data_IF_156392663686
#
_entry.id   IF_156392663686
#
_cell.length_a   1.000
_cell.length_b   1.000
_cell.length_c   1.000
_cell.angle_alpha   90.00
_cell.angle_beta   90.00
_cell.angle_gamma   90.00
#
_symmetry.space_group_name_H-M   'P 1'
#
loop_
_entity.id
_entity.type
_entity.pdbx_description
1 polymer ?
#
# COMPACT_ATOMS: atom_id res chain seq x y z
N UNK A 1 8.52 -39.06 -13.41
CA UNK A 1 7.42 -38.87 -12.73
C UNK A 1 7.40 -38.30 -11.22
N UNK A 2 8.64 -38.57 -10.07
CA UNK A 2 8.77 -38.64 -9.25
C UNK A 2 9.10 -36.92 -9.02
N UNK A 3 9.81 -36.19 -10.40
CA UNK A 3 10.33 -34.57 -10.49
C UNK A 3 8.41 -34.01 -9.90
N UNK A 4 7.35 -34.68 -10.71
CA UNK A 4 6.53 -34.01 -10.98
C UNK A 4 5.55 -33.81 -9.81
N UNK A 5 5.79 -34.82 -8.72
CA UNK A 5 5.07 -34.78 -7.56
C UNK A 5 6.05 -33.73 -6.56
N UNK A 6 7.15 -33.79 -6.57
CA UNK A 6 7.86 -32.54 -6.06
C UNK A 6 7.32 -31.52 -6.46
N UNK A 7 7.16 -30.65 -7.91
CA UNK A 7 6.66 -29.41 -8.39
C UNK A 7 5.11 -29.58 -7.58
N UNK A 8 4.72 -29.87 -7.81
CA UNK A 8 3.35 -29.79 -7.22
C UNK A 8 2.58 -29.76 -5.58
N UNK A 9 3.74 -30.37 -4.79
CA UNK A 9 4.49 -30.15 -3.71
C UNK A 9 4.91 -28.53 -3.17
N UNK A 10 5.92 -28.14 -4.13
CA UNK A 10 6.54 -26.40 -4.04
C UNK A 10 5.32 -25.52 -4.28
N UNK A 11 4.86 -26.10 -5.24
CA UNK A 11 3.88 -25.13 -5.62
C UNK A 11 2.21 -24.83 -4.69
N UNK A 12 2.05 -25.70 -4.20
CA UNK A 12 1.02 -25.49 -2.88
C UNK A 12 1.79 -25.00 -1.68
N UNK A 13 3.03 -25.00 -1.43
CA UNK A 13 3.40 -24.56 -0.55
C UNK A 13 3.15 -23.02 -0.99
N UNK A 14 3.72 -22.16 -2.01
CA UNK A 14 4.40 -20.71 -2.68
C UNK A 14 2.57 -20.54 -2.53
N UNK A 15 1.59 -21.25 -2.82
CA UNK A 15 0.16 -20.52 -2.73
C UNK A 15 0.14 -20.26 -1.22
N UNK A 16 0.39 -20.79 -0.48
CA UNK A 16 -0.05 -20.79 1.13
C UNK A 16 0.43 -19.18 1.58
N UNK A 17 1.64 -18.62 0.90
CA UNK A 17 2.36 -17.93 1.35
C UNK A 17 2.01 -16.51 0.71
N UNK A 18 1.19 -16.75 -0.41
CA UNK A 18 0.92 -15.87 -1.22
C UNK A 18 -0.74 -14.72 -0.55
N UNK A 19 -1.27 -15.37 0.47
CA UNK A 19 -2.28 -14.95 1.20
C UNK A 19 -2.23 -13.65 1.89
N UNK A 20 -0.57 -13.64 2.33
CA UNK A 20 -0.74 -12.71 3.12
C UNK A 20 0.34 -11.44 2.72
N UNK A 21 -0.22 -11.21 1.81
CA UNK A 21 0.20 -10.09 0.70
C UNK A 21 -0.39 -8.78 1.72
N UNK A 22 0.25 -7.50 1.32
CA UNK A 22 -0.46 -6.40 2.01
C UNK A 22 -0.10 -4.93 0.62
N UNK A 23 -1.19 -4.08 0.97
CA UNK A 23 -0.88 -3.58 -0.58
C UNK A 23 0.02 -2.22 0.05
N UNK A 24 0.74 -1.89 -0.96
CA UNK A 24 1.58 -0.64 -0.91
C UNK A 24 1.23 0.47 -1.72
N UNK A 25 1.51 1.62 -1.21
CA UNK A 25 0.96 2.64 -1.95
C UNK A 25 2.43 3.80 -1.50
N UNK A 26 3.01 4.46 -2.44
CA UNK A 26 4.14 5.63 -2.74
C UNK A 26 3.57 7.03 -3.18
N UNK A 27 4.34 7.90 -2.14
CA UNK A 27 3.90 9.42 -1.87
C UNK A 27 5.40 9.86 -1.75
N UNK A 28 5.65 10.90 -3.24
CA UNK A 28 6.45 11.39 -3.27
C UNK A 28 6.71 13.10 -3.53
N UNK A 29 7.09 14.15 -2.90
CA UNK A 29 7.06 15.86 -3.19
C UNK A 29 7.22 15.50 -5.16
N UNK A 30 8.00 14.83 -5.54
CA UNK A 30 8.33 14.37 -6.82
C UNK A 30 7.44 13.76 -8.08
N UNK A 31 6.15 13.30 -6.74
CA UNK A 31 5.35 12.48 -7.77
C UNK A 31 4.22 13.03 -8.47
N UNK A 32 3.40 12.13 -8.93
CA UNK A 32 2.23 13.01 -9.57
C UNK A 32 1.15 11.75 -9.26
N UNK A 33 -0.37 12.16 -9.40
CA UNK A 33 -1.48 11.96 -8.63
C UNK A 33 -2.28 11.04 -9.98
N UNK A 34 -1.14 11.78 -11.19
CA UNK A 34 -1.38 10.67 -12.05
C UNK A 34 -0.89 9.53 -12.75
N UNK A 35 0.09 9.24 -11.39
CA UNK A 35 0.83 7.90 -10.96
C UNK A 35 0.21 6.81 -10.58
N UNK A 36 0.45 5.68 -10.87
CA UNK A 36 -0.04 4.36 -10.42
C UNK A 36 -0.03 4.24 -8.62
N UNK A 37 1.09 4.96 -8.23
CA UNK A 37 0.96 5.10 -6.75
C UNK A 37 2.04 4.20 -6.38
N UNK A 38 3.28 3.64 -7.09
CA UNK A 38 3.99 2.52 -7.32
C UNK A 38 5.30 2.87 -6.46
N UNK A 39 6.81 2.75 -6.14
CA UNK A 39 7.82 3.01 -5.94
C UNK A 39 8.47 3.77 -6.97
N UNK A 40 8.30 2.94 -8.24
CA UNK A 40 8.65 3.66 -9.64
C UNK A 40 8.15 4.48 -9.98
N UNK A 41 6.84 5.09 -9.64
CA UNK A 41 6.00 6.00 -10.04
C UNK A 41 4.63 6.31 -9.13
N UNK A 42 5.20 7.07 -8.20
CA UNK A 42 4.93 7.28 -6.65
C UNK A 42 3.37 8.59 -7.04
N UNK A 43 2.59 9.01 -6.00
CA UNK A 43 1.63 9.87 -6.22
C UNK A 43 2.26 11.26 -5.15
N UNK A 44 1.68 12.50 -5.55
CA UNK A 44 2.47 13.05 -5.64
C UNK A 44 1.60 13.83 -4.22
N UNK A 45 0.41 13.38 -3.67
CA UNK A 45 -0.29 14.01 -2.45
C UNK A 45 -0.86 12.70 -1.48
N UNK A 46 -0.90 12.99 -0.17
CA UNK A 46 -1.35 11.88 0.62
C UNK A 46 -2.64 11.79 0.30
N UNK A 47 -3.27 13.02 0.22
CA UNK A 47 -4.84 12.78 -0.16
C UNK A 47 -5.16 11.55 -1.43
N UNK A 48 -4.64 11.47 -2.46
CA UNK A 48 -4.64 10.79 -3.49
C UNK A 48 -4.40 9.35 -3.14
N UNK A 49 -3.22 9.35 -2.10
CA UNK A 49 -2.86 7.80 -1.57
C UNK A 49 -4.33 7.27 -0.97
N UNK A 50 -4.86 8.24 0.11
CA UNK A 50 -5.71 7.55 0.74
C UNK A 50 -7.04 7.58 0.04
N UNK A 51 -7.49 7.86 -1.02
CA UNK A 51 -8.11 7.84 -2.13
C UNK A 51 -8.03 6.27 -2.23
N UNK A 52 -6.74 5.71 -3.31
CA UNK A 52 -6.69 4.66 -3.46
C UNK A 52 -6.75 3.45 -2.78
N UNK A 53 -6.64 3.80 -1.60
CA UNK A 53 -6.68 2.65 -0.51
C UNK A 53 -7.55 2.47 -0.06
N UNK A 54 -9.00 3.82 0.73
CA UNK A 54 -10.43 3.49 0.01
C UNK A 54 -11.14 2.66 -1.33
N UNK A 55 -10.12 3.21 -2.23
CA UNK A 55 -10.93 2.52 -3.30
C UNK A 55 -10.59 0.37 -3.64
N UNK A 56 -9.21 0.54 -2.94
CA UNK A 56 -9.24 -1.11 -2.87
C UNK A 56 -10.05 -1.54 -1.62
N UNK A 57 -10.08 -1.42 -0.36
CA UNK A 57 -11.30 -1.60 0.38
C UNK A 57 -12.45 -1.67 -0.34
N UNK A 58 -13.14 -0.65 -0.88
CA UNK A 58 -14.76 -0.81 -1.39
C UNK A 58 -14.67 -1.67 -2.18
N UNK A 59 -13.42 -2.52 -3.32
CA UNK A 59 -13.48 -3.33 -3.83
C UNK A 59 -13.36 -4.73 -3.46
N UNK A 60 -12.72 -4.80 -2.42
CA UNK A 60 -12.46 -5.88 -1.64
C UNK A 60 -11.19 -6.56 -2.28
N UNK A 61 -10.21 -5.81 -2.61
CA UNK A 61 -9.14 -6.34 -3.59
C UNK A 61 -8.26 -7.53 -2.61
N UNK A 62 -7.47 -8.54 -3.43
CA UNK A 62 -6.96 -9.14 -2.26
C UNK A 62 -5.61 -8.43 -1.69
N UNK A 63 -5.27 -7.58 -2.50
CA UNK A 63 -3.64 -6.72 -1.75
C UNK A 63 -4.00 -6.38 -0.71
N UNK A 64 -5.24 -5.98 -0.13
CA UNK A 64 -5.41 -5.77 1.55
C UNK A 64 -5.84 -5.95 2.24
N UNK A 65 -5.35 -7.98 2.12
CA UNK A 65 -6.14 -8.39 2.95
C UNK A 65 -4.66 -8.47 4.29
N UNK A 66 -3.71 -8.13 3.74
CA UNK A 66 -2.36 -8.45 5.02
C UNK A 66 -2.35 -6.50 5.60
N UNK A 67 -3.29 -5.65 5.18
CA UNK A 67 -3.25 -4.48 5.08
C UNK A 67 -2.96 -3.97 4.11
N UNK A 68 -2.52 -1.96 4.29
CA UNK A 68 -1.99 -1.26 3.37
C UNK A 68 -1.43 -0.42 4.07
N UNK A 69 -0.30 -0.07 3.63
CA UNK A 69 0.75 0.45 3.59
C UNK A 69 1.11 1.89 2.91
N UNK A 70 0.61 2.98 3.40
CA UNK A 70 0.80 4.35 2.44
C UNK A 70 2.39 5.00 3.09
N UNK A 71 3.29 4.69 1.88
CA UNK A 71 4.90 4.89 2.53
C UNK A 71 5.00 6.31 1.83
N UNK A 72 5.68 6.94 2.90
CA UNK A 72 6.11 8.20 2.45
C UNK A 72 7.69 8.44 2.16
N UNK A 73 7.87 8.81 1.07
CA UNK A 73 9.64 9.49 0.52
C UNK A 73 9.75 10.75 1.47
N UNK A 74 11.10 10.72 1.53
CA UNK A 74 11.76 12.14 2.02
C UNK A 74 10.97 13.22 1.43
N UNK A 75 11.02 14.27 2.28
CA UNK A 75 10.53 15.40 1.72
C UNK A 75 9.46 16.38 2.30
N UNK A 76 9.00 17.84 1.71
CA UNK A 76 8.35 18.20 2.61
C UNK A 76 6.84 18.54 1.60
N UNK A 77 5.53 17.92 2.38
CA UNK A 77 4.34 17.58 1.88
C UNK A 77 3.91 18.93 2.48
N UNK A 78 3.14 19.92 1.19
CA UNK A 78 2.50 20.85 1.29
C UNK A 78 0.78 20.30 1.32
N UNK A 79 0.38 20.48 2.49
CA UNK A 79 -0.76 20.32 2.91
C UNK A 79 -2.06 21.31 2.31
N UNK A 80 -2.01 21.57 1.33
CA UNK A 80 -3.05 22.33 0.69
C UNK A 80 -5.22 22.40 1.06
N UNK A 81 -4.86 21.15 1.17
CA UNK A 81 -6.69 20.55 1.43
C UNK A 81 -6.75 20.00 2.67
N UNK A 82 -7.33 20.22 3.21
CA UNK A 82 -8.15 19.06 4.23
C UNK A 82 -7.56 17.95 3.95
N UNK A 83 -7.35 16.94 4.89
CA UNK A 83 -6.89 15.73 4.85
C UNK A 83 -8.56 14.88 5.71
N UNK A 84 -9.51 14.41 4.75
CA UNK A 84 -10.33 13.67 5.53
C UNK A 84 -10.21 12.00 5.19
N UNK A 85 -10.27 11.87 6.90
CA UNK A 85 -10.07 9.98 7.04
C UNK A 85 -11.79 9.76 7.78
N UNK A 86 -11.68 8.75 7.25
CA UNK A 86 -13.56 7.98 7.70
C UNK A 86 -12.59 7.12 8.43
N UNK A 87 -13.69 6.47 9.27
CA UNK A 87 -13.30 5.14 10.26
C UNK A 87 -13.31 3.92 9.46
N UNK A 88 -13.56 3.81 8.07
CA UNK A 88 -13.32 2.97 7.26
C UNK A 88 -12.15 2.82 6.89
N UNK A 89 -11.38 3.95 6.74
CA UNK A 89 -9.95 4.11 6.11
C UNK A 89 -8.84 3.59 7.38
N UNK A 90 -9.58 3.69 8.33
CA UNK A 90 -8.71 2.63 9.55
C UNK A 90 -8.16 1.39 9.15
N UNK A 91 -9.05 0.59 8.34
CA UNK A 91 -8.81 -0.71 8.47
C UNK A 91 -9.61 -1.52 9.50
N UNK A 92 -8.75 -3.04 9.83
CA UNK A 92 -9.48 -3.60 10.52
C UNK A 92 -8.41 -4.37 11.36
N UNK A 93 -8.07 -5.07 12.57
CA UNK A 93 -6.87 -5.42 13.35
C UNK A 93 -6.40 -6.17 12.20
N UNK A 94 -6.83 -7.01 11.26
CA UNK A 94 -6.12 -7.81 10.53
C UNK A 94 -5.61 -7.23 9.35
N UNK A 95 -6.54 -6.18 8.80
CA UNK A 95 -6.00 -5.56 7.95
C UNK A 95 -5.94 -4.37 7.96
N UNK A 96 -4.79 -3.68 8.23
CA UNK A 96 -4.70 -1.60 9.13
C UNK A 96 -4.21 -0.96 8.29
N UNK A 97 -4.63 0.15 7.87
CA UNK A 97 -3.79 1.07 7.10
C UNK A 97 -2.81 1.90 8.51
N UNK A 98 -1.93 1.83 7.64
CA UNK A 98 -0.55 2.31 8.20
C UNK A 98 -0.04 3.90 7.26
N UNK A 99 0.33 4.57 7.79
CA UNK A 99 1.08 5.72 7.11
C UNK A 99 2.51 6.28 7.31
N UNK A 100 3.06 5.15 6.92
CA UNK A 100 4.70 5.48 7.55
C UNK A 100 5.79 6.13 5.86
N UNK A 101 7.33 6.32 7.04
CA UNK A 101 8.15 6.80 6.04
C UNK A 101 8.27 5.44 5.37
N UNK A 102 9.27 5.70 4.64
CA UNK A 102 10.51 5.04 3.11
C UNK A 102 10.97 4.21 4.63
N UNK A 103 11.91 3.36 4.39
CA UNK A 103 13.45 3.05 5.09
C UNK A 103 14.36 4.10 5.42
N UNK A 104 14.69 5.17 6.18
CA UNK A 104 15.56 5.96 5.86
C UNK A 104 15.56 7.68 5.58
N UNK A 105 13.82 7.71 5.32
CA UNK A 105 13.04 8.98 4.88
C UNK A 105 12.93 9.87 6.54
N UNK A 106 12.78 10.93 6.42
CA UNK A 106 11.89 11.73 7.06
C UNK A 106 11.18 12.69 6.19
N UNK A 107 10.05 12.38 6.30
CA UNK A 107 9.05 13.14 5.29
C UNK A 107 8.83 14.28 6.30
N UNK A 108 8.34 15.61 5.98
CA UNK A 108 7.68 16.45 6.95
C UNK A 108 6.33 16.82 6.13
N UNK A 109 4.96 16.69 6.78
CA UNK A 109 3.85 17.15 6.32
C UNK A 109 3.82 18.72 7.32
N UNK A 110 3.75 19.20 6.06
CA UNK A 110 3.17 20.73 6.76
C UNK A 110 2.69 21.73 6.30
#
# INVERSE_FOLDING_TARGET
MKKTIVVLLFMASLGLFSVLVAGEVYVSPHGSDRNAGTKEAPYLTLNRAIKQAREWRRLNRPEVAGGIYIRLEEGVYAQRNSLFLRPEDSGTPDSPTVICAVDGAHPVIS
#
